data_IF_167585850500
#
_entry.id   IF_167585850500
#
_cell.length_a   1.000
_cell.length_b   1.000
_cell.length_c   1.000
_cell.angle_alpha   90.00
_cell.angle_beta   90.00
_cell.angle_gamma   90.00
#
_symmetry.space_group_name_H-M   'P 1'
#
loop_
_entity.id
_entity.type
_entity.pdbx_description
1 polymer ?
#
# COMPACT_ATOMS: atom_id res chain seq x y z
N UNK A 1 5.62 -18.59 -9.27
CA UNK A 1 4.43 -19.13 -8.60
C UNK A 1 4.55 -18.55 -7.45
N UNK A 2 3.68 -17.36 -7.16
CA UNK A 2 3.43 -16.53 -5.88
C UNK A 2 2.95 -17.68 -4.95
N UNK A 3 3.63 -17.68 -3.69
CA UNK A 3 3.33 -18.79 -2.52
C UNK A 3 1.75 -18.23 -2.31
N UNK A 4 0.89 -18.52 -2.39
CA UNK A 4 -0.35 -17.96 -2.31
C UNK A 4 -0.77 -18.03 -0.81
N UNK A 5 -0.19 -19.06 0.15
CA UNK A 5 -0.51 -18.78 1.60
C UNK A 5 0.25 -17.20 2.37
N UNK A 6 1.09 -16.41 1.91
CA UNK A 6 1.52 -15.13 2.00
C UNK A 6 0.70 -13.90 0.99
N UNK A 7 -0.53 -14.21 0.39
CA UNK A 7 -0.72 -12.93 -0.55
C UNK A 7 -1.24 -12.57 -0.09
N UNK A 8 -2.45 -12.46 1.42
CA UNK A 8 -3.22 -11.82 1.91
C UNK A 8 -1.92 -10.70 3.06
N UNK A 9 -0.89 -11.12 3.35
CA UNK A 9 -0.19 -10.11 3.76
C UNK A 9 0.63 -8.99 2.83
N UNK A 10 0.67 -9.78 1.47
CA UNK A 10 1.64 -8.83 0.34
C UNK A 10 0.50 -7.53 -0.06
N UNK A 11 -1.01 -8.43 -0.12
CA UNK A 11 -1.98 -7.70 -0.30
C UNK A 11 -1.59 -6.53 0.68
N UNK A 12 -2.16 -6.82 1.93
CA UNK A 12 -1.90 -5.48 2.95
C UNK A 12 -0.58 -4.89 2.92
N UNK A 13 0.70 -5.06 2.71
CA UNK A 13 1.90 -3.93 2.16
C UNK A 13 1.16 -3.35 1.35
N UNK A 14 0.84 -3.59 0.00
CA UNK A 14 0.59 -3.29 -1.33
C UNK A 14 -0.30 -1.96 -0.67
N UNK A 15 -1.54 -2.50 -0.52
CA UNK A 15 -2.70 -1.41 0.06
C UNK A 15 -2.32 -0.21 1.54
N UNK A 16 -1.49 -0.52 1.79
CA UNK A 16 -0.90 0.21 3.27
C UNK A 16 0.13 1.05 2.68
N UNK A 17 0.91 1.11 1.98
CA UNK A 17 2.39 1.99 0.62
C UNK A 17 1.24 2.84 -0.33
N UNK A 18 0.50 2.35 -0.68
CA UNK A 18 -0.88 3.01 -1.19
C UNK A 18 -1.08 4.08 -0.65
N UNK A 19 -1.54 3.91 0.48
CA UNK A 19 -2.79 5.01 1.19
C UNK A 19 -1.66 5.64 2.03
N UNK A 20 0.23 5.39 2.37
CA UNK A 20 0.81 6.34 2.25
C UNK A 20 1.19 7.34 1.90
N UNK A 21 1.75 6.91 0.34
CA UNK A 21 1.68 7.09 -0.80
C UNK A 21 1.08 8.40 -1.30
N UNK A 22 -0.54 7.57 -1.66
CA UNK A 22 -1.59 8.71 -2.15
C UNK A 22 -1.67 9.46 -1.21
N UNK A 23 -2.10 9.70 -0.07
CA UNK A 23 -2.17 10.79 0.94
C UNK A 23 -0.96 11.80 0.69
N UNK A 24 0.48 11.71 0.83
CA UNK A 24 1.11 12.16 0.79
C UNK A 24 1.16 13.28 -1.03
N UNK A 25 0.95 12.47 -1.69
CA UNK A 25 0.40 13.05 -3.29
C UNK A 25 -0.35 14.07 -3.24
N UNK A 26 -1.69 13.59 -2.75
CA UNK A 26 -3.19 14.37 -2.61
C UNK A 26 -2.91 16.00 -1.32
N UNK A 27 -2.32 15.54 -0.08
CA UNK A 27 -1.95 16.13 1.02
C UNK A 27 -0.95 17.60 1.15
N UNK A 28 0.22 16.73 0.27
CA UNK A 28 1.63 16.93 0.54
C UNK A 28 1.97 17.56 -1.19
N UNK A 29 1.39 17.22 -2.07
CA UNK A 29 2.19 17.02 -3.49
C UNK A 29 3.56 16.28 -3.73
N UNK A 30 3.39 15.65 -2.88
CA UNK A 30 4.69 14.30 -2.63
C UNK A 30 4.54 13.00 -2.91
N UNK A 31 4.46 13.08 -5.10
CA UNK A 31 4.23 11.60 -5.77
C UNK A 31 5.27 11.21 -5.63
N UNK A 32 6.20 11.23 -4.85
CA UNK A 32 7.78 10.45 -5.20
C UNK A 32 7.30 8.75 -5.69
N UNK A 33 6.21 8.20 -4.59
CA UNK A 33 5.84 6.27 -4.58
C UNK A 33 6.74 5.94 -3.96
N UNK A 34 7.39 6.47 -2.79
CA UNK A 34 8.74 6.29 -1.90
C UNK A 34 8.17 4.88 -1.39
N UNK A 35 7.25 4.39 -0.92
CA UNK A 35 7.13 3.30 0.04
C UNK A 35 6.47 1.58 -0.80
N UNK A 36 6.04 3.03 -2.01
CA UNK A 36 5.59 1.26 -2.79
C UNK A 36 7.08 0.93 -3.45
N UNK A 37 8.16 2.05 -4.12
CA UNK A 37 9.40 1.48 -4.42
C UNK A 37 9.90 0.74 -3.20
N UNK A 38 10.00 1.14 -1.93
CA UNK A 38 10.58 0.51 -0.68
C UNK A 38 10.08 -0.98 -0.81
N UNK A 39 8.69 -1.48 -0.93
CA UNK A 39 8.09 -2.07 -0.72
C UNK A 39 8.64 -3.18 -1.56
N UNK A 40 8.43 -2.72 -3.19
CA UNK A 40 8.97 -3.66 -3.91
C UNK A 40 10.40 -3.98 -3.75
N UNK A 41 11.47 -3.37 -3.57
CA UNK A 41 12.57 -3.69 -2.97
C UNK A 41 12.92 -4.80 -2.09
N UNK A 42 11.75 -4.64 -1.05
CA UNK A 42 12.18 -5.38 0.11
C UNK A 42 11.48 -7.05 -0.52
N UNK A 43 10.28 -6.90 -1.14
CA UNK A 43 9.47 -8.64 -2.26
C UNK A 43 10.79 -8.96 -3.23
N UNK A 44 11.47 -8.10 -3.83
CA UNK A 44 12.36 -8.67 -4.79
C UNK A 44 13.48 -9.34 -3.98
N UNK A 45 13.77 -8.84 -2.70
CA UNK A 45 15.37 -8.68 -2.19
C UNK A 45 14.77 -10.35 -1.65
N UNK A 46 13.66 -10.58 -0.57
CA UNK A 46 13.31 -11.41 -0.01
C UNK A 46 12.08 -12.52 -0.21
N UNK A 47 11.11 -12.51 -1.16
CA UNK A 47 10.99 -12.80 -2.11
C UNK A 47 10.33 -13.49 -3.19
N UNK A 48 11.56 -12.87 -3.85
CA UNK A 48 11.63 -12.79 -5.06
C UNK A 48 10.61 -12.53 -6.24
N UNK A 49 9.50 -11.60 -5.70
CA UNK A 49 8.16 -11.40 -6.24
C UNK A 49 8.54 -9.99 -6.34
N UNK A 50 7.48 -9.29 -7.44
CA UNK A 50 7.71 -7.42 -7.47
C UNK A 50 6.17 -7.40 -7.07
N UNK A 51 5.81 -6.22 -6.54
CA UNK A 51 4.35 -5.46 -6.33
C UNK A 51 3.33 -5.85 -7.59
N UNK A 52 3.69 -5.95 -8.82
CA UNK A 52 3.45 -5.95 -9.67
C UNK A 52 2.23 -7.24 -9.88
N UNK A 53 3.53 -8.38 -9.68
CA UNK A 53 3.04 -10.03 -9.33
C UNK A 53 2.07 -9.73 -8.14
N UNK A 54 2.35 -9.18 -6.75
CA UNK A 54 1.16 -9.70 -6.26
C UNK A 54 -0.33 -8.99 -6.55
N UNK A 55 -0.05 -7.87 -7.62
CA UNK A 55 -0.95 -7.17 -7.65
C UNK A 55 -2.19 -7.87 -8.99
N UNK A 56 -0.82 -8.64 -9.65
CA UNK A 56 -1.82 -9.66 -11.05
C UNK A 56 -1.97 -10.77 -10.50
N UNK A 57 -1.47 -10.94 -9.15
CA UNK A 57 -1.48 -12.75 -8.87
C UNK A 57 -2.18 -12.96 -7.69
N UNK A 58 -1.92 -11.64 -6.70
CA UNK A 58 -2.82 -11.72 -5.32
C UNK A 58 -4.22 -10.84 -5.05
N UNK A 59 -4.16 -9.82 -5.63
CA UNK A 59 -5.82 -9.28 -5.32
C UNK A 59 -6.80 -9.85 -6.53
N UNK A 60 -8.06 -9.58 -5.75
CA UNK A 60 -9.01 -10.20 -6.51
C UNK A 60 -9.21 -9.64 -8.06
N UNK A 61 -8.62 -8.60 -8.22
CA UNK A 61 -8.65 -8.13 -9.63
C UNK A 61 -8.19 -8.24 -10.75
N UNK A 62 -7.23 -9.49 -10.27
CA UNK A 62 -6.25 -9.74 -11.28
C UNK A 62 -5.83 -9.18 -12.40
N UNK A 63 -5.32 -7.88 -12.29
CA UNK A 63 -5.20 -6.88 -12.72
C UNK A 63 -4.80 -5.27 -12.45
N UNK A 64 -3.07 -5.44 -12.06
CA UNK A 64 -2.86 -4.73 -11.57
C UNK A 64 -3.02 -3.31 -11.73
N UNK A 65 -3.89 -2.70 -12.74
CA UNK A 65 -4.00 -1.57 -13.22
C UNK A 65 -5.79 -0.84 -12.28
N UNK A 66 -6.04 -2.16 -12.63
CA UNK A 66 -7.57 -2.17 -11.72
C UNK A 66 -7.59 -2.29 -10.37
N UNK A 67 -6.33 -2.99 -9.75
CA UNK A 67 -6.23 -2.84 -8.58
C UNK A 67 -5.72 -1.22 -7.99
N UNK A 68 -4.89 -1.08 -8.44
CA UNK A 68 -4.07 0.55 -8.30
C UNK A 68 -5.22 1.38 -8.59
N UNK A 69 -6.03 1.44 -9.28
CA UNK A 69 -7.33 2.50 -9.16
C UNK A 69 -8.27 2.31 -8.55
N UNK A 70 -8.63 0.96 -7.85
CA UNK A 70 -9.27 0.78 -6.47
C UNK A 70 -8.92 1.34 -5.40
N UNK A 71 -7.62 1.53 -5.21
CA UNK A 71 -6.83 1.64 -4.09
C UNK A 71 -6.86 3.21 -3.99
N UNK A 72 -6.24 3.87 -5.05
CA UNK A 72 -6.18 5.11 -5.13
C UNK A 72 -7.68 5.91 -4.71
N UNK A 73 -9.00 5.22 -5.57
CA UNK A 73 -9.98 5.35 -4.96
C UNK A 73 -10.69 5.27 -3.64
N UNK A 74 -10.10 4.30 -3.30
CA UNK A 74 -10.32 3.89 -1.68
C UNK A 74 -10.00 5.01 -0.89
N UNK A 75 -8.80 5.37 -0.83
CA UNK A 75 -8.06 6.79 -0.23
C UNK A 75 -8.75 7.77 -0.37
N UNK A 76 -8.94 8.06 -1.71
CA UNK A 76 -9.69 9.56 -2.00
C UNK A 76 -10.80 9.36 -1.08
N UNK A 77 -11.72 8.46 -1.00
CA UNK A 77 -12.81 8.43 -0.46
C UNK A 77 -12.94 8.53 0.88
N UNK A 78 -12.09 7.90 1.64
CA UNK A 78 -12.19 7.85 3.12
C UNK A 78 -11.61 9.60 3.47
N UNK A 79 -10.63 10.24 2.55
CA UNK A 79 -9.96 11.52 2.56
C UNK A 79 -11.71 12.27 2.54
N UNK A 80 -12.14 12.11 1.71
CA UNK A 80 -13.87 12.81 1.63
C UNK A 80 -14.63 12.76 2.62
N UNK A 81 -14.51 11.61 3.32
CA UNK A 81 -14.87 11.22 4.70
C UNK A 81 -14.88 11.81 5.97
N UNK A 82 -14.06 11.85 5.92
CA UNK A 82 -13.03 12.88 6.99
C UNK A 82 -13.15 14.19 6.84
N UNK A 83 -13.49 14.66 5.90
CA UNK A 83 -13.76 16.13 5.91
C UNK A 83 -12.07 16.79 4.89
N UNK A 84 -11.43 15.76 4.34
CA UNK A 84 -10.39 16.53 3.56
C UNK A 84 -9.03 16.52 4.08
N UNK A 85 -8.16 16.66 3.53
CA UNK A 85 -6.55 17.27 4.19
C UNK A 85 -6.55 17.25 5.46
N UNK A 86 -7.21 18.52 5.46
CA UNK A 86 -6.93 19.22 7.27
C UNK A 86 -7.21 18.58 8.46
N UNK A 87 -8.51 17.28 7.74
CA UNK A 87 -9.51 16.71 9.22
C UNK A 87 -8.15 15.37 9.36
N UNK A 88 -8.20 15.04 8.00
CA UNK A 88 -7.40 13.60 7.83
C UNK A 88 -6.14 14.02 8.79
N UNK A 89 -5.19 14.80 8.80
CA UNK A 89 -3.85 15.67 9.62
C UNK A 89 -4.50 15.11 10.96
N UNK A 90 -5.24 16.02 11.32
CA UNK A 90 -5.75 16.14 13.03
C UNK A 90 -5.82 14.83 13.43
N UNK A 91 -7.44 13.83 12.84
CA UNK A 91 -6.94 12.89 12.97
C UNK A 91 -5.64 12.02 13.10
N UNK A 92 -4.92 11.97 12.63
CA UNK A 92 -3.79 10.62 12.80
C UNK A 92 -3.75 10.31 11.46
N UNK A 93 -4.35 10.45 10.40
CA UNK A 93 -4.56 9.40 9.54
C UNK A 93 -3.65 8.84 9.29
N UNK A 94 -2.70 9.89 8.72
CA UNK A 94 -1.28 9.79 7.72
C UNK A 94 -0.17 8.59 9.01
N UNK A 95 -0.37 8.55 10.21
CA UNK A 95 0.08 8.00 10.74
C UNK A 95 -0.04 6.54 11.05
N UNK A 96 -1.61 6.41 11.31
CA UNK A 96 -2.31 5.32 11.13
C UNK A 96 -1.93 4.17 9.84
N UNK A 97 -1.52 5.09 8.82
CA UNK A 97 -1.86 4.72 7.20
C UNK A 97 -0.02 4.16 7.45
N UNK A 98 0.89 4.91 8.04
CA UNK A 98 2.11 4.17 8.30
C UNK A 98 2.32 3.29 9.20
N UNK A 99 1.70 3.36 10.71
CA UNK A 99 2.10 2.30 10.94
C UNK A 99 1.37 1.06 10.79
N UNK A 100 0.48 0.98 9.80
CA UNK A 100 0.05 -0.43 8.99
C UNK A 100 1.05 -0.66 8.21
N UNK A 101 1.97 0.48 7.38
CA UNK A 101 2.74 -0.08 6.22
C UNK A 101 3.81 -0.63 7.27
N UNK A 102 4.49 0.41 8.51
CA UNK A 102 5.91 -0.72 8.87
C UNK A 102 5.37 -2.07 9.63
N UNK A 103 4.27 -2.37 10.30
CA UNK A 103 3.84 -3.21 10.82
C UNK A 103 3.85 -4.71 9.49
N UNK A 104 3.42 -4.13 8.24
CA UNK A 104 3.04 -4.87 7.12
C UNK A 104 4.78 -5.40 6.27
N UNK A 105 5.61 -4.44 6.46
CA UNK A 105 6.60 -4.65 6.22
C UNK A 105 7.54 -5.80 7.17
N UNK A 106 7.69 -5.25 8.47
CA UNK A 106 8.29 -6.21 9.47
C UNK A 106 7.71 -7.65 9.38
N UNK A 107 6.09 -7.88 8.98
CA UNK A 107 5.65 -9.30 8.98
C UNK A 107 6.58 -9.55 7.76
N UNK A 108 6.49 -9.25 6.87
CA UNK A 108 7.42 -9.68 5.27
C UNK A 108 8.78 -10.17 5.89
N UNK A 109 9.11 -9.06 6.20
CA UNK A 109 11.17 -9.47 7.45
C UNK A 109 10.76 -10.78 8.29
N UNK A 110 9.90 -11.44 8.29
CA UNK A 110 9.90 -12.30 9.14
C UNK A 110 9.19 -13.64 8.71
N UNK A 111 8.76 -13.40 7.29
CA UNK A 111 8.52 -14.48 6.89
C UNK A 111 10.04 -15.40 6.30
N UNK A 112 9.76 -17.03 6.82
CA UNK A 112 11.42 -17.99 6.62
C UNK A 112 11.62 -17.93 5.40
#
# INVERSE_FOLDING_TARGET
>A
MTNTAHCQLFVTAVEAATAVDAYHARCRGDGSGRRMDNLNKLLVSTQRITVLTVEDECFPEQNYRRAQQRMEQDVTIQLEQIGGCAAAKAAGMVDQFTARYNAALAAIRAIP
#
